data_IF_344117796940
#
_entry.id   IF_344117796940
#
_cell.length_a   1.000
_cell.length_b   1.000
_cell.length_c   1.000
_cell.angle_alpha   90.00
_cell.angle_beta   90.00
_cell.angle_gamma   90.00
#
_symmetry.space_group_name_H-M   'P 1'
#
loop_
_entity.id
_entity.type
_entity.pdbx_description
1 polymer ?
#
# COMPACT_ATOMS: atom_id res chain seq x y z
N UNK A 1 36.84 -69.06 -18.31
CA UNK A 1 35.51 -69.09 -17.59
C UNK A 1 35.26 -67.98 -17.60
N UNK A 2 34.17 -67.56 -18.38
CA UNK A 2 33.79 -65.77 -18.24
C UNK A 2 32.70 -66.14 -17.72
N UNK A 3 32.40 -65.75 -16.60
CA UNK A 3 31.06 -65.58 -16.09
C UNK A 3 29.95 -63.93 -16.65
N UNK A 4 28.90 -64.78 -16.90
CA UNK A 4 28.02 -64.01 -18.14
C UNK A 4 27.37 -63.28 -17.15
N UNK A 5 27.08 -62.56 -16.60
CA UNK A 5 26.15 -61.70 -16.04
C UNK A 5 24.58 -61.96 -16.13
N UNK A 6 23.60 -62.11 -15.81
CA UNK A 6 22.48 -62.37 -16.19
C UNK A 6 21.98 -61.33 -16.71
N UNK A 7 21.20 -60.99 -17.90
CA UNK A 7 20.77 -60.49 -18.75
C UNK A 7 19.20 -59.75 -18.40
N UNK A 8 18.82 -60.94 -17.46
CA UNK A 8 17.82 -60.46 -16.20
C UNK A 8 17.66 -59.21 -15.50
N UNK A 9 18.88 -58.97 -14.56
CA UNK A 9 19.17 -57.99 -14.26
C UNK A 9 19.69 -56.94 -14.79
N UNK A 10 19.70 -56.94 -16.02
CA UNK A 10 20.11 -55.13 -16.45
C UNK A 10 18.76 -55.17 -17.38
N UNK A 11 17.70 -55.69 -17.61
CA UNK A 11 16.70 -55.43 -18.21
C UNK A 11 15.79 -54.87 -17.08
N UNK A 12 15.94 -55.37 -15.99
CA UNK A 12 15.18 -54.59 -14.97
C UNK A 12 15.41 -53.71 -14.38
N UNK A 13 16.47 -53.34 -14.19
CA UNK A 13 17.20 -51.73 -13.79
C UNK A 13 16.84 -51.04 -14.97
N UNK A 14 16.37 -51.20 -16.46
CA UNK A 14 16.60 -50.01 -17.04
C UNK A 14 15.05 -50.13 -17.24
N UNK A 15 14.52 -51.04 -16.66
CA UNK A 15 12.65 -50.66 -16.65
C UNK A 15 12.41 -49.91 -15.50
N UNK A 16 12.94 -50.33 -14.21
CA UNK A 16 12.94 -49.47 -13.30
C UNK A 16 13.15 -47.86 -13.23
N UNK A 17 14.14 -47.67 -14.10
CA UNK A 17 15.01 -46.05 -14.67
C UNK A 17 13.84 -45.55 -15.41
N UNK A 18 13.27 -46.11 -16.24
CA UNK A 18 12.24 -45.86 -17.26
C UNK A 18 11.06 -45.28 -16.53
N UNK A 19 10.41 -46.33 -15.43
CA UNK A 19 8.96 -45.73 -15.03
C UNK A 19 9.48 -44.72 -13.35
N UNK A 20 10.57 -44.81 -13.09
CA UNK A 20 11.25 -43.90 -12.41
C UNK A 20 11.51 -42.28 -13.06
N UNK A 21 11.62 -42.42 -14.23
CA UNK A 21 11.66 -41.15 -15.27
C UNK A 21 10.27 -41.31 -15.77
N UNK A 22 9.68 -41.73 -16.17
CA UNK A 22 8.07 -41.33 -16.38
C UNK A 22 7.08 -41.12 -15.23
N UNK A 23 7.37 -41.49 -13.99
CA UNK A 23 6.88 -40.80 -13.34
C UNK A 23 7.01 -39.29 -12.67
N UNK A 24 8.55 -39.33 -12.82
CA UNK A 24 8.81 -37.75 -12.54
C UNK A 24 8.33 -36.74 -13.86
N UNK A 25 8.37 -37.22 -14.84
CA UNK A 25 7.46 -36.29 -15.77
C UNK A 25 5.90 -36.67 -16.00
N UNK A 26 5.61 -37.23 -15.52
CA UNK A 26 3.60 -37.40 -14.91
C UNK A 26 3.33 -36.41 -13.42
N UNK A 27 4.99 -36.36 -12.93
CA UNK A 27 4.41 -35.87 -12.04
C UNK A 27 4.96 -34.16 -11.91
N UNK A 28 5.96 -33.87 -13.17
CA UNK A 28 6.53 -32.15 -13.33
C UNK A 28 4.71 -31.74 -14.29
N UNK A 29 4.47 -32.45 -15.27
CA UNK A 29 3.18 -31.91 -16.03
C UNK A 29 1.67 -31.49 -14.65
N UNK A 30 1.89 -32.60 -14.01
CA UNK A 30 0.34 -32.36 -12.74
C UNK A 30 0.99 -31.39 -12.10
N UNK A 31 2.09 -31.05 -11.80
CA UNK A 31 2.54 -29.91 -11.24
C UNK A 31 2.62 -28.37 -11.43
N UNK A 32 3.20 -28.35 -13.36
CA UNK A 32 2.86 -27.07 -13.99
C UNK A 32 0.92 -27.25 -14.22
N UNK A 33 0.27 -27.83 -14.21
CA UNK A 33 -1.00 -27.96 -14.56
C UNK A 33 -2.13 -27.29 -13.29
N UNK A 34 -1.50 -27.56 -11.86
CA UNK A 34 -1.75 -27.21 -10.99
C UNK A 34 -1.60 -25.86 -10.77
N UNK A 35 -0.15 -25.30 -11.09
CA UNK A 35 0.14 -24.41 -10.70
C UNK A 35 -0.35 -23.18 -11.66
N UNK A 36 -0.57 -23.90 -13.01
CA UNK A 36 -1.53 -22.86 -13.89
C UNK A 36 -2.91 -22.66 -13.66
N UNK A 37 -3.36 -23.65 -13.50
CA UNK A 37 -5.03 -23.38 -12.33
C UNK A 37 -5.16 -22.55 -11.49
N UNK A 38 -3.88 -22.54 -10.39
CA UNK A 38 -3.55 -21.76 -9.37
C UNK A 38 -3.52 -19.91 -9.65
N UNK A 39 -2.87 -19.77 -10.71
CA UNK A 39 -2.68 -18.44 -11.40
C UNK A 39 -3.59 -18.11 -11.95
N UNK A 40 -4.62 -19.14 -12.67
CA UNK A 40 -5.83 -18.35 -13.71
C UNK A 40 -7.00 -18.36 -12.64
N UNK A 41 -7.07 -19.15 -11.86
CA UNK A 41 -7.91 -18.50 -10.58
C UNK A 41 -7.92 -17.55 -9.75
N UNK A 42 -6.53 -17.02 -9.21
CA UNK A 42 -6.47 -15.85 -8.78
C UNK A 42 -6.78 -14.65 -9.59
N UNK A 43 -5.78 -14.74 -10.84
CA UNK A 43 -6.16 -13.55 -11.79
C UNK A 43 -8.05 -13.21 -12.13
N UNK A 44 -8.53 -14.80 -12.09
CA UNK A 44 -10.00 -14.55 -12.52
C UNK A 44 -10.45 -14.04 -11.02
N UNK A 45 -10.26 -14.56 -9.86
CA UNK A 45 -10.67 -14.08 -8.92
C UNK A 45 -10.36 -12.16 -8.99
N UNK A 46 -9.28 -11.46 -9.01
CA UNK A 46 -8.83 -9.96 -9.32
C UNK A 46 -9.63 -9.27 -10.50
N UNK A 47 -10.10 -10.24 -11.44
CA UNK A 47 -10.73 -9.59 -12.59
C UNK A 47 -11.79 -9.21 -12.18
N UNK A 48 -12.70 -10.30 -11.60
CA UNK A 48 -13.64 -10.05 -10.75
C UNK A 48 -14.21 -8.88 -10.08
N UNK A 49 -13.35 -9.02 -9.00
CA UNK A 49 -13.11 -8.29 -8.19
C UNK A 49 -13.33 -6.79 -8.44
N UNK A 50 -12.05 -6.62 -9.60
CA UNK A 50 -11.61 -5.40 -10.11
C UNK A 50 -13.18 -4.71 -10.58
N UNK A 51 -13.59 -5.53 -11.61
CA UNK A 51 -14.85 -5.58 -12.43
C UNK A 51 -16.08 -4.84 -11.27
N UNK A 52 -15.91 -5.70 -10.24
CA UNK A 52 -17.23 -5.49 -9.24
C UNK A 52 -16.82 -4.45 -8.95
N UNK A 53 -15.74 -3.69 -8.07
CA UNK A 53 -15.58 -2.65 -7.34
C UNK A 53 -15.51 -1.29 -8.56
N UNK A 54 -15.42 -1.64 -9.76
CA UNK A 54 -15.42 -0.22 -10.51
C UNK A 54 -17.01 0.25 -10.75
N UNK A 55 -17.73 -1.42 -11.12
CA UNK A 55 -19.06 -0.96 -11.27
C UNK A 55 -19.72 -0.27 -10.11
N UNK A 56 -19.28 -1.02 -8.42
CA UNK A 56 -19.80 -0.55 -7.32
C UNK A 56 -19.35 0.99 -7.15
N UNK A 57 -18.17 1.63 -7.66
CA UNK A 57 -17.65 2.92 -7.13
C UNK A 57 -18.50 3.53 -8.14
N UNK A 58 -18.81 2.88 -9.59
CA UNK A 58 -19.87 4.00 -10.51
C UNK A 58 -20.76 4.27 -9.72
N UNK A 59 -21.84 3.18 -9.53
CA UNK A 59 -22.64 3.48 -8.85
C UNK A 59 -23.11 3.96 -7.78
N UNK A 60 -22.22 4.02 -6.96
CA UNK A 60 -21.88 5.02 -5.81
C UNK A 60 -21.85 6.26 -6.28
N UNK A 61 -21.26 6.81 -6.67
CA UNK A 61 -21.04 8.34 -7.19
C UNK A 61 -22.42 8.69 -8.09
N UNK A 62 -22.95 7.80 -8.78
CA UNK A 62 -24.24 8.19 -9.21
C UNK A 62 -25.32 8.35 -8.63
N UNK A 63 -25.21 7.81 -7.43
CA UNK A 63 -26.34 7.81 -6.38
C UNK A 63 -26.09 8.93 -5.37
N UNK A 64 -25.00 9.53 -5.25
CA UNK A 64 -24.69 10.56 -4.11
C UNK A 64 -25.92 11.59 -4.89
N UNK A 65 -26.54 12.81 -4.20
CA UNK A 65 -27.56 13.29 -4.90
C UNK A 65 -26.26 14.64 -4.64
N UNK A 66 -26.32 15.25 -6.05
CA UNK A 66 -26.27 16.82 -6.12
C UNK A 66 -25.79 16.74 -7.49
N UNK A 67 -26.32 17.68 -8.12
CA UNK A 67 -26.02 18.27 -9.21
C UNK A 67 -24.36 18.97 -9.54
N UNK A 68 -23.77 18.09 -10.05
CA UNK A 68 -22.34 18.70 -10.85
C UNK A 68 -22.18 19.79 -11.41
N UNK A 69 -23.00 19.44 -12.49
CA UNK A 69 -23.27 20.77 -13.41
C UNK A 69 -23.80 21.82 -12.73
N UNK A 70 -24.71 22.01 -11.83
CA UNK A 70 -25.12 23.00 -11.32
C UNK A 70 -24.26 23.57 -10.94
N UNK A 71 -23.23 23.17 -9.78
CA UNK A 71 -22.21 24.02 -9.22
C UNK A 71 -21.55 24.56 -10.48
N UNK A 72 -21.02 23.74 -11.62
CA UNK A 72 -20.04 24.75 -12.51
C UNK A 72 -20.92 26.17 -13.04
N UNK A 73 -22.20 25.47 -13.50
CA UNK A 73 -23.10 26.76 -14.00
C UNK A 73 -22.81 27.73 -13.04
N UNK A 74 -23.27 27.65 -11.97
CA UNK A 74 -23.26 29.11 -10.62
C UNK A 74 -21.96 29.43 -10.24
N UNK A 75 -20.51 28.73 -10.68
CA UNK A 75 -19.58 29.45 -10.49
C UNK A 75 -19.10 30.02 -11.63
N UNK A 76 -19.44 29.59 -13.08
CA UNK A 76 -19.34 30.66 -13.97
C UNK A 76 -20.21 32.09 -13.97
N UNK A 77 -21.91 31.87 -13.64
CA UNK A 77 -22.46 33.05 -13.22
C UNK A 77 -21.50 33.70 -12.56
N UNK A 78 -21.24 32.93 -10.83
CA UNK A 78 -20.74 34.65 -10.34
C UNK A 78 -19.00 34.94 -10.45
N UNK A 79 -18.61 34.55 -11.45
CA UNK A 79 -17.39 35.13 -12.46
C UNK A 79 -18.01 36.12 -13.03
N UNK A 80 -19.23 36.44 -13.39
CA UNK A 80 -19.50 37.31 -13.84
C UNK A 80 -19.08 36.59 -15.76
N UNK A 81 -18.65 35.77 -16.03
CA UNK A 81 -18.32 35.34 -17.53
C UNK A 81 -19.77 34.82 -18.03
N UNK A 82 -20.98 34.49 -17.90
CA UNK A 82 -22.14 34.59 -18.42
C UNK A 82 -23.49 34.71 -17.44
N UNK A 83 -24.23 36.51 -18.33
CA UNK A 83 -25.71 37.04 -17.72
C UNK A 83 -26.45 37.04 -19.02
N UNK A 84 -26.68 36.00 -19.24
CA UNK A 84 -28.03 35.25 -20.49
C UNK A 84 -28.74 33.82 -20.60
N UNK A 85 -29.89 34.09 -20.33
CA UNK A 85 -30.84 33.13 -19.99
C UNK A 85 -30.86 31.71 -21.51
N UNK A 86 -30.01 32.03 -22.23
CA UNK A 86 -30.14 31.10 -23.74
C UNK A 86 -28.67 30.54 -23.53
N UNK A 87 -27.82 31.00 -23.03
CA UNK A 87 -26.09 30.59 -23.07
C UNK A 87 -25.84 29.08 -21.51
N UNK A 88 -27.53 29.26 -20.73
CA UNK A 88 -27.17 28.21 -19.84
C UNK A 88 -27.05 26.60 -19.95
N UNK A 89 -28.51 26.48 -20.82
CA UNK A 89 -28.99 24.98 -21.69
C UNK A 89 -27.72 24.67 -22.56
N UNK A 90 -26.92 25.31 -23.07
CA UNK A 90 -25.89 25.03 -24.34
C UNK A 90 -24.62 24.83 -23.48
N UNK A 91 -24.31 25.49 -22.38
CA UNK A 91 -23.53 25.03 -21.75
C UNK A 91 -23.59 24.03 -20.53
N UNK A 92 -24.77 23.62 -19.64
CA UNK A 92 -25.23 22.52 -19.50
C UNK A 92 -24.97 21.30 -20.48
N UNK A 93 -25.40 21.49 -22.08
CA UNK A 93 -25.57 20.45 -22.60
C UNK A 93 -23.77 20.01 -23.25
N UNK A 94 -22.93 20.85 -23.38
CA UNK A 94 -21.82 20.98 -23.17
C UNK A 94 -21.20 20.22 -22.00
N UNK A 95 -21.06 20.48 -20.84
CA UNK A 95 -20.50 20.10 -19.56
C UNK A 95 -20.91 18.36 -19.17
N UNK A 96 -22.20 18.22 -19.77
CA UNK A 96 -22.95 16.72 -20.03
C UNK A 96 -22.09 15.99 -20.52
N UNK A 97 -22.40 16.37 -21.71
CA UNK A 97 -21.35 15.76 -22.91
C UNK A 97 -19.93 15.44 -22.34
N UNK A 98 -19.06 16.44 -21.54
CA UNK A 98 -18.04 15.88 -21.54
C UNK A 98 -17.69 15.76 -20.06
N UNK A 99 -18.58 15.26 -19.22
CA UNK A 99 -18.41 14.80 -18.01
C UNK A 99 -19.12 13.20 -18.40
N UNK A 100 -19.23 12.83 -19.42
CA UNK A 100 -20.57 11.00 -20.05
C UNK A 100 -20.65 11.67 -19.09
N UNK A 101 -22.29 12.21 -19.06
CA UNK A 101 -23.83 12.74 -18.09
C UNK A 101 -24.83 12.29 -19.22
N UNK A 102 -24.45 12.12 -20.46
CA UNK A 102 -25.74 12.02 -21.30
C UNK A 102 -26.19 10.59 -21.88
N UNK A 103 -27.10 10.20 -21.95
CA UNK A 103 -27.60 9.00 -22.50
C UNK A 103 -28.46 8.33 -20.70
N UNK A 104 -28.47 7.04 -20.89
CA UNK A 104 -29.72 6.33 -19.95
C UNK A 104 -27.97 6.05 -19.18
N UNK A 105 -28.56 5.44 -17.53
CA UNK A 105 -27.39 4.58 -17.33
C UNK A 105 -26.38 3.32 -17.30
N UNK A 106 -27.35 2.84 -18.20
CA UNK A 106 -26.15 1.86 -19.50
C UNK A 106 -25.26 2.40 -20.19
N UNK A 107 -25.49 3.28 -21.09
CA UNK A 107 -24.93 3.95 -21.73
C UNK A 107 -23.70 4.99 -21.11
N UNK A 108 -23.78 5.53 -19.96
CA UNK A 108 -22.97 6.34 -19.48
C UNK A 108 -22.04 5.22 -18.81
N UNK A 109 -22.24 3.70 -18.21
CA UNK A 109 -21.59 2.44 -17.61
C UNK A 109 -20.40 2.11 -18.53
N UNK A 110 -21.23 1.87 -19.57
CA UNK A 110 -20.12 1.14 -20.52
C UNK A 110 -19.35 2.44 -21.10
N UNK A 111 -20.01 3.74 -21.45
CA UNK A 111 -18.67 4.53 -21.73
C UNK A 111 -17.67 4.98 -20.66
N UNK A 112 -17.67 4.76 -19.09
CA UNK A 112 -17.07 4.99 -18.27
C UNK A 112 -16.34 3.95 -18.02
N UNK A 113 -16.88 2.49 -18.56
CA UNK A 113 -15.67 1.37 -18.68
C UNK A 113 -14.62 1.22 -19.66
N UNK A 114 -14.94 1.87 -20.88
CA UNK A 114 -14.00 2.19 -21.90
C UNK A 114 -13.44 3.15 -21.77
N UNK A 115 -13.68 4.41 -21.53
CA UNK A 115 -12.42 5.52 -20.82
C UNK A 115 -11.88 4.78 -19.50
N UNK A 116 -12.26 4.44 -18.58
CA UNK A 116 -10.70 3.89 -17.41
C UNK A 116 -10.36 2.71 -17.67
N UNK A 117 -10.76 1.71 -18.57
CA UNK A 117 -10.09 0.13 -19.00
C UNK A 117 -8.95 0.84 -19.89
N UNK A 118 -9.68 1.18 -20.77
CA UNK A 118 -8.57 1.14 -21.92
C UNK A 118 -7.99 2.49 -22.23
N UNK A 119 -8.22 3.55 -21.63
CA UNK A 119 -7.53 4.85 -22.18
C UNK A 119 -7.06 5.50 -20.77
N UNK A 120 -7.16 4.72 -19.59
CA UNK A 120 -7.08 5.39 -18.29
C UNK A 120 -7.35 6.91 -17.91
N UNK A 121 -8.45 7.31 -18.45
CA UNK A 121 -9.36 8.64 -18.73
C UNK A 121 -10.58 8.53 -17.63
N UNK A 122 -9.98 9.51 -16.39
CA UNK A 122 -11.17 9.30 -15.53
C UNK A 122 -11.96 10.71 -15.53
N UNK A 123 -11.60 11.19 -17.06
CA UNK A 123 -12.13 12.48 -17.10
C UNK A 123 -11.78 13.88 -16.64
N UNK A 124 -12.23 15.01 -16.65
CA UNK A 124 -11.33 16.46 -16.36
C UNK A 124 -12.18 16.79 -15.39
N UNK A 125 -11.35 17.12 -14.08
CA UNK A 125 -11.30 17.71 -13.15
C UNK A 125 -12.82 18.95 -13.23
N UNK A 126 -14.02 18.68 -12.31
CA UNK A 126 -14.75 19.68 -12.22
C UNK A 126 -14.45 21.04 -11.64
N UNK A 127 -13.22 20.78 -10.55
CA UNK A 127 -13.03 22.19 -9.61
C UNK A 127 -11.69 23.03 -10.97
N UNK A 128 -10.93 21.85 -11.48
CA UNK A 128 -9.78 22.63 -12.10
C UNK A 128 -10.18 22.04 -13.38
N UNK A 129 -11.04 22.46 -14.16
CA UNK A 129 -11.25 22.40 -15.54
C UNK A 129 -10.24 23.73 -16.14
N UNK A 130 -9.81 22.86 -17.53
CA UNK A 130 -9.90 21.48 -17.99
C UNK A 130 -9.04 20.32 -17.96
N UNK A 131 -7.98 20.62 -16.57
CA UNK A 131 -6.90 19.51 -16.46
C UNK A 131 -7.74 18.26 -15.98
N UNK A 132 -7.23 17.62 -16.75
CA UNK A 132 -7.44 15.42 -16.21
C UNK A 132 -7.51 15.21 -14.94
N UNK A 133 -8.14 14.38 -14.30
CA UNK A 133 -8.41 13.78 -12.98
C UNK A 133 -6.96 13.20 -12.62
N UNK A 134 -6.84 12.81 -13.45
CA UNK A 134 -5.55 11.64 -14.05
C UNK A 134 -4.38 12.58 -13.43
N UNK A 135 -3.91 13.85 -14.37
CA UNK A 135 -2.87 14.23 -13.51
C UNK A 135 -2.97 15.29 -12.48
N UNK A 136 -4.03 15.09 -12.05
CA UNK A 136 -4.01 16.27 -10.55
C UNK A 136 -3.50 14.90 -9.05
N UNK A 137 -4.53 13.25 -9.91
CA UNK A 137 -3.58 12.48 -8.66
C UNK A 137 -2.65 11.95 -8.63
N UNK A 138 -1.62 12.28 -10.08
CA UNK A 138 -0.21 11.52 -10.43
C UNK A 138 0.92 12.56 -9.80
N UNK A 139 0.13 14.05 -10.13
CA UNK A 139 0.73 15.04 -9.04
C UNK A 139 0.73 14.70 -7.20
N UNK A 140 -0.51 13.97 -7.21
CA UNK A 140 -0.37 14.01 -5.74
C UNK A 140 0.02 12.60 -4.97
N UNK A 141 0.03 11.52 -5.77
CA UNK A 141 0.95 10.28 -5.76
C UNK A 141 2.32 10.07 -5.17
N UNK A 142 2.89 10.82 -6.04
CA UNK A 142 4.62 11.20 -4.79
C UNK A 142 4.80 11.52 -3.63
N UNK A 143 3.57 12.31 -3.67
CA UNK A 143 3.80 13.15 -1.76
C UNK A 143 3.13 11.89 -0.61
N UNK A 144 2.26 11.34 -1.22
CA UNK A 144 1.71 10.43 -0.33
C UNK A 144 2.73 9.20 -0.28
N UNK A 145 3.56 8.74 -1.12
CA UNK A 145 4.22 7.56 -0.98
C UNK A 145 5.56 8.04 -0.46
N UNK A 146 5.93 9.74 -0.98
CA UNK A 146 7.42 9.83 0.10
C UNK A 146 7.05 10.14 1.32
N UNK A 147 5.93 10.72 2.09
CA UNK A 147 5.34 10.75 3.23
C UNK A 147 5.40 9.52 4.05
N UNK A 148 4.25 8.31 3.65
CA UNK A 148 3.66 7.03 4.23
C UNK A 148 5.08 6.54 4.16
N UNK A 149 5.86 6.57 2.95
CA UNK A 149 6.55 5.79 2.48
C UNK A 149 7.97 5.65 3.94
N UNK A 150 8.43 6.75 3.53
CA UNK A 150 9.49 7.24 4.58
C UNK A 150 8.86 6.64 6.16
N UNK A 151 7.77 7.34 6.43
CA UNK A 151 7.21 7.28 7.84
C UNK A 151 7.30 5.60 8.28
N UNK A 152 7.01 4.60 7.24
CA UNK A 152 6.83 3.08 7.39
C UNK A 152 8.18 2.77 7.15
N UNK A 153 9.23 3.12 6.58
CA UNK A 153 10.42 2.71 6.98
C UNK A 153 10.91 3.00 8.05
N UNK A 154 11.17 4.01 8.33
CA UNK A 154 11.48 4.67 9.92
C UNK A 154 10.58 3.60 11.05
N UNK A 155 9.64 3.56 10.86
CA UNK A 155 9.04 2.81 11.84
C UNK A 155 8.81 1.31 11.86
N UNK A 156 9.42 0.77 10.81
CA UNK A 156 9.94 -0.99 10.93
C UNK A 156 11.31 -0.53 11.36
N UNK A 157 12.40 -0.05 11.09
CA UNK A 157 13.62 -0.26 11.28
C UNK A 157 13.21 0.14 13.08
N UNK A 158 13.22 1.23 13.36
CA UNK A 158 13.30 1.77 14.87
C UNK A 158 12.39 0.38 15.63
N UNK A 159 11.06 0.33 15.53
CA UNK A 159 10.14 -0.66 15.72
C UNK A 159 10.80 -2.15 15.98
N UNK A 160 11.22 -3.01 14.68
CA UNK A 160 12.61 -4.22 14.79
C UNK A 160 13.62 -3.92 15.70
N UNK A 161 14.40 -3.41 15.60
CA UNK A 161 15.68 -2.89 16.11
C UNK A 161 15.10 -2.67 18.03
N UNK A 162 13.98 -1.66 18.19
CA UNK A 162 13.58 -2.04 19.89
C UNK A 162 13.24 -2.66 20.46
N UNK A 163 12.30 -3.85 19.29
CA UNK A 163 11.26 -4.99 19.15
C UNK A 163 12.31 -6.07 20.05
N UNK A 164 13.26 -6.11 19.24
CA UNK A 164 14.37 -7.31 18.97
C UNK A 164 15.19 -7.09 20.73
N UNK A 165 15.69 -5.74 20.77
CA UNK A 165 15.97 -5.90 22.09
C UNK A 165 15.16 -5.71 23.21
N UNK A 166 13.82 -5.37 23.13
CA UNK A 166 13.01 -5.82 24.75
C UNK A 166 12.45 -7.35 24.55
N UNK A 167 12.87 -7.71 23.47
CA UNK A 167 11.73 -9.41 23.23
C UNK A 167 13.84 -10.29 23.73
N UNK A 168 14.70 -10.10 23.61
CA UNK A 168 15.74 -10.17 24.28
C UNK A 168 16.15 -10.40 25.92
N UNK A 169 15.91 -9.00 26.58
CA UNK A 169 16.03 -8.47 27.64
C UNK A 169 14.24 -8.73 28.24
N UNK A 170 13.81 -9.83 27.97
CA UNK A 170 12.12 -10.18 28.55
C UNK A 170 11.64 -9.82 29.77
N UNK A 171 12.90 -10.39 30.63
CA UNK A 171 12.92 -10.04 31.96
C UNK A 171 13.30 -9.11 32.70
N UNK A 172 13.27 -8.04 32.14
CA UNK A 172 13.75 -6.43 32.59
C UNK A 172 12.75 -6.01 32.85
N UNK A 173 12.73 -5.23 34.06
CA UNK A 173 11.48 -4.10 34.13
C UNK A 173 11.25 -3.26 33.03
N UNK A 174 12.42 -2.78 32.82
CA UNK A 174 12.09 -1.54 31.57
C UNK A 174 12.04 -2.04 30.42
N UNK A 175 12.24 -3.23 29.86
CA UNK A 175 11.56 -3.96 28.65
C UNK A 175 10.12 -4.02 29.15
N UNK A 176 9.58 -4.33 30.22
CA UNK A 176 8.68 -4.52 30.64
C UNK A 176 7.63 -3.59 30.10
N UNK A 177 8.29 -2.16 30.88
CA UNK A 177 7.40 -0.74 31.14
C UNK A 177 7.26 -0.18 29.58
N UNK A 178 8.42 -0.51 28.70
CA UNK A 178 8.66 -0.01 26.99
C UNK A 178 7.46 -1.19 26.11
N UNK A 179 7.57 -2.19 26.51
CA UNK A 179 6.32 -3.07 25.90
C UNK A 179 5.02 -2.18 26.34
N UNK A 180 4.73 -2.21 27.73
CA UNK A 180 3.49 -1.58 28.38
C UNK A 180 3.00 -0.10 27.40
N UNK A 181 4.48 0.69 26.89
CA UNK A 181 3.92 2.00 26.33
C UNK A 181 3.94 1.88 25.18
N UNK A 182 4.64 0.83 24.86
CA UNK A 182 3.81 0.73 22.83
C UNK A 182 3.18 0.24 23.07
N UNK A 183 2.52 -0.83 23.62
CA UNK A 183 0.90 -1.24 23.85
C UNK A 183 -0.28 0.29 23.43
N UNK A 184 -0.20 0.74 24.92
CA UNK A 184 -0.36 2.02 24.38
C UNK A 184 -0.67 2.82 23.66
N UNK A 185 0.36 3.29 23.12
CA UNK A 185 0.45 3.92 22.21
C UNK A 185 0.22 3.43 20.74
N UNK A 186 0.03 2.15 20.37
CA UNK A 186 -0.18 1.17 19.25
C UNK A 186 -1.72 1.55 18.99
N UNK A 187 -2.19 1.78 19.61
CA UNK A 187 -3.63 2.08 19.25
C UNK A 187 -4.40 3.20 19.43
N UNK A 188 -3.28 4.38 19.61
CA UNK A 188 -3.42 5.92 19.90
C UNK A 188 -3.53 6.24 18.17
N UNK A 189 -4.94 6.45 17.43
CA UNK A 189 -4.19 7.42 16.13
C UNK A 189 -3.46 7.71 15.91
N UNK A 190 -2.78 7.86 14.63
CA UNK A 190 -1.07 8.65 14.72
C UNK A 190 -2.00 10.20 14.15
N UNK A 191 -2.51 10.63 14.02
CA UNK A 191 -3.35 11.86 13.75
C UNK A 191 -3.01 12.91 15.06
N UNK A 192 -3.60 12.19 16.36
CA UNK A 192 -3.28 12.50 17.52
C UNK A 192 -2.46 12.74 18.03
N UNK A 193 -1.48 11.80 17.62
CA UNK A 193 0.07 11.79 18.00
C UNK A 193 0.90 12.95 17.50
N UNK A 194 0.29 13.46 15.75
CA UNK A 194 0.38 14.49 14.80
C UNK A 194 -0.09 15.58 15.58
N UNK A 195 -1.13 15.80 16.30
CA UNK A 195 -1.98 17.17 16.88
C UNK A 195 -0.86 17.62 17.74
N UNK A 196 -0.50 16.69 18.94
CA UNK A 196 0.09 16.85 19.80
C UNK A 196 1.40 17.14 19.37
N UNK A 197 2.30 16.51 18.67
CA UNK A 197 3.78 17.08 17.82
C UNK A 197 3.72 18.63 17.19
N UNK A 198 2.10 19.19 16.36
CA UNK A 198 2.24 20.30 15.88
C UNK A 198 1.57 21.17 17.02
N UNK A 199 0.79 21.17 18.02
CA UNK A 199 1.27 22.06 19.38
C UNK A 199 2.69 22.19 19.90
N UNK A 200 3.21 21.06 20.05
CA UNK A 200 4.63 21.02 20.85
C UNK A 200 5.86 21.78 20.21
N UNK A 201 5.83 21.16 18.66
CA UNK A 201 7.20 21.95 18.28
C UNK A 201 6.52 22.66 17.14
N UNK A 202 5.32 23.26 16.52
CA UNK A 202 5.06 24.22 15.87
C UNK A 202 4.62 25.22 15.99
N UNK A 203 4.00 25.34 17.58
CA UNK A 203 3.37 26.34 17.97
C UNK A 203 4.25 26.59 19.23
N UNK A 204 4.09 26.03 20.24
CA UNK A 204 4.80 26.11 21.16
C UNK A 204 6.65 26.34 21.45
N UNK A 205 7.00 25.94 20.51
CA UNK A 205 8.40 25.46 20.35
C UNK A 205 8.58 25.80 19.08
N UNK A 206 8.51 26.90 18.20
CA UNK A 206 8.22 26.88 16.42
C UNK A 206 9.55 25.86 15.58
N UNK A 207 9.60 24.96 15.76
CA UNK A 207 11.16 24.08 15.78
C UNK A 207 11.10 24.12 13.53
N UNK A 208 9.81 23.61 13.72
CA UNK A 208 9.32 22.84 12.56
C UNK A 208 7.55 23.42 12.45
N UNK A 209 7.97 24.04 10.24
CA UNK A 209 6.21 24.36 10.08
C UNK A 209 5.05 23.01 10.42
N UNK A 210 4.26 23.96 10.44
CA UNK A 210 2.74 23.58 11.47
C UNK A 210 2.17 22.68 9.69
N UNK A 211 2.11 23.16 8.83
CA UNK A 211 2.07 22.77 7.18
C UNK A 211 2.51 22.74 6.37
N UNK A 212 1.88 22.66 5.34
CA UNK A 212 2.53 22.33 3.76
C UNK A 212 3.12 21.17 3.75
N UNK A 213 3.83 20.78 2.55
CA UNK A 213 5.04 19.72 2.09
C UNK A 213 6.51 20.59 2.22
N UNK A 214 6.42 22.03 1.34
CA UNK A 214 7.46 22.56 1.51
C UNK A 214 7.33 23.77 1.29
N UNK A 215 8.31 24.89 1.31
CA UNK A 215 7.88 26.28 1.17
C UNK A 215 7.62 26.82 0.00
N UNK A 216 6.40 27.74 -0.18
CA UNK A 216 6.08 27.75 -1.16
C UNK A 216 6.99 28.77 -1.86
N UNK A 217 7.85 29.40 -1.69
CA UNK A 217 8.93 30.17 -2.13
C UNK A 217 10.07 29.41 -3.30
N UNK A 218 9.77 28.43 -3.10
CA UNK A 218 10.63 27.72 -3.83
C UNK A 218 10.32 26.66 -5.27
N UNK A 219 11.01 26.44 -5.83
CA UNK A 219 10.46 25.39 -7.10
C UNK A 219 10.46 24.00 -7.05
N UNK A 220 9.71 23.20 -6.98
CA UNK A 220 9.56 21.78 -7.24
C UNK A 220 10.63 21.00 -8.15
N UNK A 221 11.58 20.83 -7.13
CA UNK A 221 12.95 20.45 -7.91
C UNK A 221 13.93 19.29 -6.98
N UNK A 222 15.28 18.81 -8.15
CA UNK A 222 16.21 18.55 -7.05
C UNK A 222 17.22 19.31 -6.22
N UNK A 223 16.56 20.67 -5.57
CA UNK A 223 17.53 21.30 -5.54
C UNK A 223 18.26 21.11 -3.87
N UNK A 224 19.21 21.12 -3.10
CA UNK A 224 19.40 20.94 -2.05
C UNK A 224 18.05 22.07 -0.99
N UNK A 225 17.93 23.18 -1.38
CA UNK A 225 17.16 24.10 -0.55
C UNK A 225 15.21 23.34 -0.78
N UNK A 226 15.19 22.81 -1.72
CA UNK A 226 13.72 22.06 -1.84
C UNK A 226 13.90 21.19 -1.17
N UNK A 227 14.43 19.98 -0.93
CA UNK A 227 14.84 18.57 -0.28
C UNK A 227 14.92 19.16 0.93
N UNK A 228 15.98 19.97 1.65
CA UNK A 228 15.92 20.65 3.07
C UNK A 228 14.21 20.81 3.61
N UNK A 229 13.77 21.60 3.05
CA UNK A 229 12.58 22.15 2.85
C UNK A 229 11.38 20.88 2.99
N UNK A 230 11.27 20.39 2.14
CA UNK A 230 10.57 18.95 1.89
C UNK A 230 10.98 18.09 3.31
N UNK A 231 11.56 17.71 3.66
CA UNK A 231 12.08 17.00 5.03
C UNK A 231 11.68 17.83 6.40
N UNK A 232 12.02 19.06 6.47
CA UNK A 232 11.65 19.69 7.47
C UNK A 232 9.91 20.18 8.03
N UNK A 233 9.21 19.76 6.60
CA UNK A 233 8.02 20.10 6.80
C UNK A 233 7.71 18.67 6.99
N UNK A 234 7.85 17.91 6.12
CA UNK A 234 7.35 16.31 6.68
C UNK A 234 7.88 15.66 7.90
N UNK A 235 9.08 16.51 8.65
CA UNK A 235 9.37 16.36 10.10
C UNK A 235 8.24 15.53 10.77
N UNK A 236 7.46 16.54 11.07
CA UNK A 236 6.30 16.34 12.21
C UNK A 236 5.23 15.18 11.84
N UNK A 237 4.57 15.07 10.81
CA UNK A 237 3.97 14.35 10.15
C UNK A 237 4.33 12.48 10.10
N UNK A 238 5.81 13.01 9.53
CA UNK A 238 6.17 11.65 9.41
C UNK A 238 6.44 10.58 10.44
N UNK A 239 7.51 11.65 11.98
CA UNK A 239 7.52 11.42 13.17
C UNK A 239 6.41 11.03 14.18
N UNK A 240 4.98 11.34 13.81
CA UNK A 240 3.99 10.90 14.70
C UNK A 240 3.17 9.78 13.87
N UNK A 241 3.45 9.28 12.44
CA UNK A 241 3.29 8.12 11.65
C UNK A 241 4.08 6.94 12.05
N UNK A 242 5.42 7.01 12.22
CA UNK A 242 6.75 6.48 12.39
C UNK A 242 6.53 6.10 13.76
N UNK A 243 6.20 6.65 14.79
CA UNK A 243 6.29 6.41 16.25
C UNK A 243 5.33 5.72 16.53
N UNK A 244 4.08 5.95 16.18
CA UNK A 244 3.00 4.62 16.34
C UNK A 244 2.98 3.81 15.77
N UNK A 245 3.53 3.53 14.03
CA UNK A 245 4.36 2.15 13.48
C UNK A 245 5.15 1.44 14.47
N UNK A 246 5.97 2.03 15.07
CA UNK A 246 7.38 1.54 15.44
C UNK A 246 6.78 0.81 16.17
N UNK A 247 5.88 1.31 17.58
CA UNK A 247 5.05 0.88 18.49
C UNK A 247 4.68 -0.61 17.96
N UNK A 248 4.18 -0.71 16.96
CA UNK A 248 3.02 -2.18 16.37
C UNK A 248 3.68 -3.05 15.71
N UNK A 249 5.33 -2.54 15.20
CA UNK A 249 6.75 -3.21 14.29
C UNK A 249 7.67 -3.72 16.00
N UNK A 250 7.46 -3.33 17.12
CA UNK A 250 8.07 -3.23 18.51
C UNK A 250 7.76 -4.64 19.03
N UNK A 251 6.03 -4.52 19.48
CA UNK A 251 5.49 -5.78 20.08
C UNK A 251 5.44 -7.08 18.71
N UNK A 252 5.16 -7.18 17.46
CA UNK A 252 5.31 -7.99 16.83
C UNK A 252 6.59 -8.89 16.73
N UNK A 253 7.81 -7.44 16.68
CA UNK A 253 9.08 -8.46 16.82
C UNK A 253 9.54 -8.94 18.05
N UNK A 254 9.00 -8.32 18.84
CA UNK A 254 9.12 -9.20 20.61
C UNK A 254 8.27 -10.40 20.64
N UNK A 255 7.50 -10.48 20.20
CA UNK A 255 6.40 -11.81 20.08
C UNK A 255 7.45 -12.99 19.67
N UNK A 256 7.88 -12.62 18.41
CA UNK A 256 8.75 -13.34 17.59
C UNK A 256 10.51 -13.76 17.78
N UNK A 257 10.94 -12.80 18.30
CA UNK A 257 12.05 -12.89 19.14
C UNK A 257 11.80 -13.60 20.59
N UNK A 258 10.98 -14.04 21.34
CA UNK A 258 10.54 -14.67 22.74
C UNK A 258 10.33 -15.85 22.15
N UNK A 259 9.80 -15.86 20.77
CA UNK A 259 9.17 -17.46 20.57
C UNK A 259 11.07 -18.30 20.00
N UNK A 260 11.49 -17.35 19.26
CA UNK A 260 12.96 -17.86 18.92
C UNK A 260 13.66 -17.78 19.75
N UNK A 261 13.61 -17.03 21.29
CA UNK A 261 14.51 -18.03 22.53
C UNK A 261 14.21 -18.80 23.35
N UNK A 262 13.20 -19.90 22.25
CA UNK A 262 12.70 -21.18 22.79
C UNK A 262 13.16 -21.88 22.21
N UNK A 263 13.99 -21.47 21.00
CA UNK A 263 14.32 -23.20 20.83
C UNK A 263 15.39 -24.13 20.51
N UNK A 264 15.37 -25.38 20.94
CA UNK A 264 16.78 -26.27 21.20
C UNK A 264 17.99 -25.30 20.21
N UNK A 265 18.00 -25.14 18.91
CA UNK A 265 19.34 -24.56 18.46
C UNK A 265 20.27 -23.17 19.62
N UNK A 266 19.59 -22.91 19.91
CA UNK A 266 20.03 -21.76 21.05
C UNK A 266 20.57 -22.06 22.18
N UNK A 267 20.18 -23.06 22.49
CA UNK A 267 20.59 -23.73 24.12
C UNK A 267 22.22 -24.62 23.39
N UNK A 268 21.89 -24.93 22.24
CA UNK A 268 23.00 -25.65 21.50
C UNK A 268 24.52 -24.67 21.54
N UNK A 269 23.81 -23.17 20.61
CA UNK A 269 24.69 -22.27 20.38
C UNK A 269 25.04 -21.46 21.77
N UNK A 270 24.27 -21.96 22.91
CA UNK A 270 24.97 -21.13 24.04
C UNK A 270 26.03 -22.56 24.62
N UNK A 271 25.74 -23.67 24.72
CA UNK A 271 26.43 -25.06 25.60
C UNK A 271 27.84 -25.15 24.55
N UNK A 272 27.65 -24.38 23.40
CA UNK A 272 29.29 -24.27 22.57
C UNK A 272 30.24 -23.15 22.88
N UNK A 273 29.87 -22.37 24.05
CA UNK A 273 30.28 -21.13 24.71
C UNK A 273 30.55 -19.83 24.18
N UNK A 274 29.16 -19.86 22.68
CA UNK A 274 29.12 -18.69 22.04
C UNK A 274 28.57 -17.43 22.27
N UNK A 275 29.53 -16.57 22.67
CA UNK A 275 29.58 -15.29 22.88
C UNK A 275 27.85 -14.45 23.11
N UNK A 276 27.01 -13.95 24.14
CA UNK A 276 25.70 -13.75 23.94
C UNK A 276 25.60 -12.63 22.86
N UNK A 277 26.54 -11.73 22.22
CA UNK A 277 25.83 -11.00 21.15
C UNK A 277 26.01 -11.61 19.85
N UNK A 278 26.80 -12.98 19.39
CA UNK A 278 26.95 -13.69 18.95
C UNK A 278 25.50 -14.40 18.73
N UNK A 279 24.83 -15.00 19.56
CA UNK A 279 23.68 -15.40 19.51
C UNK A 279 22.73 -14.58 18.89
N UNK A 280 22.48 -13.81 19.48
CA UNK A 280 21.88 -12.41 19.16
C UNK A 280 21.70 -11.91 17.59
N UNK A 281 23.14 -11.51 17.33
CA UNK A 281 23.27 -10.97 15.81
C UNK A 281 23.00 -12.19 14.66
N UNK A 282 23.69 -13.07 15.34
CA UNK A 282 23.62 -14.23 13.98
C UNK A 282 22.53 -14.99 13.99
N UNK A 283 21.78 -15.71 15.27
CA UNK A 283 20.89 -16.52 15.42
C UNK A 283 19.43 -15.87 15.65
N UNK A 284 19.43 -15.16 16.82
CA UNK A 284 18.26 -14.60 16.82
C UNK A 284 17.34 -13.50 15.79
N UNK A 285 18.46 -12.29 15.38
CA UNK A 285 17.86 -11.77 14.88
C UNK A 285 18.07 -12.29 13.21
N UNK A 286 18.29 -13.27 12.96
CA UNK A 286 18.64 -13.33 11.03
C UNK A 286 17.05 -14.56 11.41
N UNK A 287 16.39 -14.84 11.89
CA UNK A 287 15.62 -15.85 12.23
C UNK A 287 14.30 -14.78 12.58
N UNK A 288 14.56 -13.83 13.32
CA UNK A 288 13.36 -12.96 13.32
C UNK A 288 13.07 -11.81 12.58
N UNK A 289 14.45 -11.43 11.49
CA UNK A 289 14.10 -10.26 10.44
C UNK A 289 13.44 -11.30 9.33
N UNK A 290 13.62 -12.04 8.94
CA UNK A 290 12.85 -12.76 7.48
C UNK A 290 11.60 -12.23 7.64
N UNK A 291 10.73 -12.88 8.04
CA UNK A 291 9.51 -12.83 8.17
C UNK A 291 9.01 -11.25 8.68
N UNK A 292 9.65 -10.12 9.67
CA UNK A 292 10.02 -8.60 9.13
C UNK A 292 9.68 -8.45 8.06
N UNK A 293 11.05 -8.42 7.34
CA UNK A 293 11.38 -8.05 5.65
C UNK A 293 9.69 -8.51 4.63
N UNK A 294 9.22 -9.62 5.24
CA UNK A 294 7.85 -10.14 4.05
C UNK A 294 6.93 -9.15 4.51
N UNK A 295 6.79 -8.76 6.18
CA UNK A 295 5.75 -8.26 6.24
C UNK A 295 5.75 -6.35 6.16
N UNK A 296 7.39 -5.92 6.01
CA UNK A 296 7.60 -4.77 5.87
C UNK A 296 7.10 -4.39 4.24
N UNK A 297 7.48 -5.69 3.07
CA UNK A 297 7.45 -5.44 1.67
C UNK A 297 5.57 -5.44 1.88
N UNK A 298 4.87 -6.28 2.35
CA UNK A 298 3.34 -5.90 2.31
C UNK A 298 3.15 -4.37 2.37
N UNK A 299 3.41 -3.97 3.90
CA UNK A 299 2.97 -2.96 4.26
C UNK A 299 3.26 -1.55 3.59
N UNK A 300 4.28 -1.52 2.90
CA UNK A 300 4.60 -0.59 1.80
C UNK A 300 3.78 -0.67 0.34
N UNK A 301 3.42 -2.01 0.46
CA UNK A 301 2.36 -2.12 -0.43
C UNK A 301 0.93 -1.16 -0.06
N UNK A 302 1.11 -1.27 1.20
CA UNK A 302 -0.92 -1.00 1.43
C UNK A 302 0.00 0.94 1.79
N UNK A 303 0.85 1.19 1.50
CA UNK A 303 0.93 2.72 1.87
C UNK A 303 0.34 3.38 1.25
N UNK A 304 -0.28 2.74 -0.19
CA UNK A 304 -0.67 3.60 -1.28
C UNK A 304 -2.27 4.40 -1.15
N UNK A 305 -2.61 3.61 -0.05
CA UNK A 305 -4.14 3.95 0.51
C UNK A 305 -3.92 5.90 1.40
N UNK A 306 -2.92 5.84 1.33
CA UNK A 306 -2.76 6.79 2.14
C UNK A 306 -3.12 7.17 3.99
N UNK A 307 -2.87 7.90 4.36
CA UNK A 307 -3.60 8.69 5.66
C UNK A 307 -4.22 9.71 5.61
N UNK A 308 -5.62 9.59 5.39
CA UNK A 308 -6.02 11.02 4.77
C UNK A 308 -6.29 11.87 5.59
N UNK A 309 -6.37 11.88 6.98
CA UNK A 309 -6.50 12.53 8.29
C UNK A 309 -4.85 13.15 8.50
N UNK A 310 -3.90 12.65 8.31
CA UNK A 310 -2.46 13.48 8.43
C UNK A 310 -2.86 14.35 7.17
N UNK A 311 -2.55 13.71 6.01
CA UNK A 311 -2.34 14.86 4.87
C UNK A 311 -2.88 15.66 4.85
N UNK A 312 -4.64 15.52 5.27
CA UNK A 312 -5.33 17.03 5.73
C UNK A 312 -5.02 18.03 6.72
N UNK A 313 -4.71 17.28 8.12
CA UNK A 313 -3.92 17.78 9.17
C UNK A 313 -2.88 18.46 8.93
N UNK A 314 -2.06 18.50 8.12
CA UNK A 314 -0.79 19.02 7.29
C UNK A 314 -1.10 19.59 6.15
N UNK A 315 -2.18 19.68 5.24
CA UNK A 315 -2.51 20.06 3.94
C UNK A 315 -1.27 19.97 3.17
N UNK A 316 -0.66 18.40 3.21
CA UNK A 316 0.33 17.85 2.11
C UNK A 316 -0.94 17.66 0.93
N UNK A 317 0.52 18.02 -0.32
CA UNK A 317 -0.33 18.02 -1.30
C UNK A 317 -0.36 16.06 -1.71
N UNK A 318 -1.07 15.46 -1.03
CA UNK A 318 -1.24 14.28 -1.13
C UNK A 318 -2.34 13.54 -1.49
N UNK A 319 -2.44 12.34 -1.98
CA UNK A 319 -4.08 11.81 -2.29
C UNK A 319 -5.04 11.81 -1.18
N UNK A 320 -5.18 11.51 -0.21
CA UNK A 320 -5.64 11.97 1.05
C UNK A 320 -6.38 13.10 0.68
N UNK A 321 -5.98 14.12 0.96
CA UNK A 321 -5.88 15.48 1.30
C UNK A 321 -6.65 15.77 0.02
N UNK A 322 -5.69 15.31 -1.66
CA UNK A 322 -6.82 15.56 -2.82
C UNK A 322 -8.29 14.86 -2.81
N UNK A 323 -8.12 14.19 -2.30
CA UNK A 323 -9.76 13.28 -1.96
C UNK A 323 -10.46 14.29 -1.14
N UNK A 324 -10.44 14.48 -0.17
CA UNK A 324 -11.26 15.37 0.92
C UNK A 324 -11.88 17.01 0.24
N UNK A 325 -10.93 17.30 -0.26
CA UNK A 325 -11.06 18.25 -1.55
C UNK A 325 -12.14 18.27 -2.77
N UNK A 326 -11.65 16.52 -3.15
CA UNK A 326 -12.52 16.37 -4.47
C UNK A 326 -13.83 16.43 -3.75
N UNK A 327 -14.30 15.34 -2.57
CA UNK A 327 -15.69 15.63 -1.94
C UNK A 327 -16.07 16.74 -1.54
N UNK A 328 -15.62 17.00 -0.88
CA UNK A 328 -16.25 18.72 -0.76
C UNK A 328 -16.57 19.72 -1.56
N UNK A 329 -15.69 19.58 -2.50
CA UNK A 329 -16.54 20.43 -3.68
C UNK A 329 -17.01 19.51 -5.09
N UNK A 330 -17.18 18.67 -4.67
CA UNK A 330 -18.00 18.12 -5.67
C UNK A 330 -17.44 17.36 -6.44
N UNK A 331 -16.25 17.38 -6.61
CA UNK A 331 -15.22 17.29 -8.12
C UNK A 331 -15.26 15.05 -7.72
N UNK A 332 -16.48 14.94 -8.62
CA UNK A 332 -16.86 13.80 -8.68
C UNK A 332 -15.79 12.93 -9.53
N UNK A 333 -15.04 13.70 -10.74
CA UNK A 333 -14.36 12.68 -11.46
C UNK A 333 -12.73 12.31 -10.96
N UNK A 334 -12.38 13.76 -10.41
CA UNK A 334 -11.21 13.44 -9.15
C UNK A 334 -10.97 12.38 -8.23
N UNK A 335 -12.42 12.83 -7.44
CA UNK A 335 -12.54 11.45 -6.04
C UNK A 335 -13.35 10.01 -6.66
N UNK A 336 -13.43 10.06 -8.03
CA UNK A 336 -14.04 8.63 -8.33
C UNK A 336 -12.49 7.92 -9.27
N UNK A 337 -11.92 8.77 -9.70
CA UNK A 337 -10.45 8.26 -10.17
C UNK A 337 -9.43 8.13 -9.48
N UNK A 338 -9.82 9.17 -7.73
CA UNK A 338 -8.55 8.35 -7.11
C UNK A 338 -9.06 6.98 -6.37
N UNK A 339 -10.57 6.70 -5.89
CA UNK A 339 -10.98 5.59 -5.47
C UNK A 339 -10.67 4.37 -6.60
N UNK A 340 -10.74 4.94 -7.70
CA UNK A 340 -10.41 3.26 -8.44
C UNK A 340 -8.74 2.94 -8.56
N UNK A 341 -8.07 4.21 -8.86
CA UNK A 341 -6.45 4.02 -8.61
C UNK A 341 -6.13 3.20 -7.56
N UNK A 342 -6.88 3.89 -6.04
CA UNK A 342 -6.45 2.73 -5.09
C UNK A 342 -6.75 1.58 -4.84
N UNK A 343 -8.46 1.57 -5.28
CA UNK A 343 -8.68 -0.47 -5.59
C UNK A 343 -8.24 -1.11 -6.80
N UNK A 344 -7.43 -0.09 -7.52
CA UNK A 344 -6.30 -0.89 -8.41
C UNK A 344 -5.28 -1.25 -8.10
N UNK A 345 -4.30 -0.76 -7.49
CA UNK A 345 -3.16 -0.71 -6.60
C UNK A 345 -2.99 -1.32 -5.75
N UNK A 346 -3.90 -1.75 -5.20
CA UNK A 346 -4.35 -2.35 -3.72
C UNK A 346 -4.57 -3.82 -4.49
N UNK A 347 -5.29 -3.89 -5.06
CA UNK A 347 -6.10 -5.62 -5.62
C UNK A 347 -4.72 -5.59 -6.30
N UNK A 348 -3.70 -4.64 -7.20
CA UNK A 348 -3.08 -5.56 -8.37
C UNK A 348 -1.37 -5.80 -7.26
N UNK A 349 -1.71 -5.08 -6.01
CA UNK A 349 -0.23 -5.34 -5.10
C UNK A 349 -1.11 -6.75 -4.51
N UNK A 350 -1.96 -6.97 -3.88
CA UNK A 350 -2.39 -8.53 -3.64
C UNK A 350 -2.53 -9.40 -4.54
N UNK A 351 -2.27 -9.46 -5.68
CA UNK A 351 -2.27 -10.22 -6.80
C UNK A 351 -0.71 -10.48 -7.02
N UNK A 352 0.16 -9.68 -7.02
CA UNK A 352 1.42 -9.75 -7.04
C UNK A 352 2.45 -10.84 -6.07
N UNK A 353 1.84 -10.10 -4.95
CA UNK A 353 1.96 -10.90 -3.53
C UNK A 353 1.25 -12.31 -3.99
N UNK A 354 0.51 -12.92 -3.79
CA UNK A 354 -0.18 -14.04 -4.17
C UNK A 354 0.57 -15.19 -5.26
N UNK A 355 1.28 -14.65 -6.12
CA UNK A 355 1.62 -14.75 -6.91
C UNK A 355 3.22 -14.89 -6.95
N UNK A 356 3.54 -14.03 -6.01
CA UNK A 356 4.80 -14.74 -5.52
C UNK A 356 5.11 -15.15 -4.16
N UNK A 357 4.15 -15.09 -3.26
CA UNK A 357 4.56 -16.31 -2.17
C UNK A 357 4.74 -17.41 -2.60
N UNK A 358 3.87 -18.16 -3.30
CA UNK A 358 4.82 -19.89 -3.83
C UNK A 358 6.45 -19.48 -4.23
N UNK A 359 7.00 -18.28 -4.46
CA UNK A 359 8.02 -18.64 -5.44
C UNK A 359 8.99 -17.95 -4.08
N UNK A 360 8.38 -17.03 -2.50
CA UNK A 360 9.19 -17.30 -1.63
C UNK A 360 9.47 -18.33 -0.38
N UNK A 361 8.24 -19.13 -0.70
CA UNK A 361 7.72 -20.30 0.46
C UNK A 361 7.38 -21.42 -0.21
N UNK A 362 8.28 -22.44 -0.68
CA UNK A 362 8.04 -23.30 -1.32
C UNK A 362 7.03 -24.19 0.11
N UNK A 363 7.05 -24.02 1.04
CA UNK A 363 5.90 -24.50 2.21
C UNK A 363 4.62 -24.22 1.85
N UNK A 364 4.48 -23.26 1.43
CA UNK A 364 3.21 -23.11 0.91
C UNK A 364 2.58 -23.92 -0.22
N UNK A 365 2.35 -24.82 -0.48
CA UNK A 365 1.91 -26.27 -1.38
C UNK A 365 0.23 -25.56 -1.38
N UNK A 366 0.07 -25.61 -2.62
CA UNK A 366 -1.25 -25.38 -3.46
C UNK A 366 -2.15 -26.08 -2.46
N UNK A 367 -3.28 -25.60 -1.65
CA UNK A 367 -4.06 -26.06 -0.68
C UNK A 367 -5.66 -25.88 -1.90
N UNK A 368 -5.80 -27.21 -2.29
CA UNK A 368 -7.02 -27.85 -3.28
C UNK A 368 -7.76 -27.06 -3.08
#
# INVERSE_FOLDING_TARGET
>A
MAIQAPTDIVESVALEAVDATAGRLRLGRWQLNATMAYVLRRVGLYLVTLWGAFTASFLFFRLIPGDPIGSIVSQLEQQGQYSGQGGSEAIVTYYRKVFGLDGNLFDQYVHYLNRVVIYGDFGPSIVSYPVPAAALILRALPWTLGLLGTATVLAWVTGVFCGTFVGWARHSRFAGALTNVALLLSHVPAYFVALFFVFFFAYQHPIFPANSAYDASLNIGWSIPFIASVIRHGAIPVAATALVGACNWLITTRVLVVNVLGEDYLTFAAAKGLPTRSILLRYVMRNTWLPQITALGITLGAVINGNVLVERLFRYPGIGNLLVDAILTKDVNTAQGIVLLLIFLVLTLNLIIDLCLPLIDPRVKYIR
#
